data_IF_179527208125
#
_entry.id   IF_179527208125
#
_cell.length_a   1.000
_cell.length_b   1.000
_cell.length_c   1.000
_cell.angle_alpha   90.00
_cell.angle_beta   90.00
_cell.angle_gamma   90.00
#
_symmetry.space_group_name_H-M   'P 1'
#
loop_
_entity.id
_entity.type
_entity.pdbx_description
1 polymer ?
#
# COMPACT_ATOMS: atom_id res chain seq x y z
N UNK A 1 43.80 -1.85 14.79
CA UNK A 1 42.23 -2.00 14.56
C UNK A 1 41.85 -0.83 13.53
N UNK A 2 41.30 -1.16 12.01
CA UNK A 2 41.14 -0.11 11.17
C UNK A 2 39.66 0.35 10.83
N UNK A 3 38.65 1.19 11.60
CA UNK A 3 37.66 1.40 11.98
C UNK A 3 37.11 2.09 10.10
N UNK A 4 36.16 1.23 9.48
CA UNK A 4 35.52 1.58 7.90
C UNK A 4 34.11 2.58 8.69
N UNK A 5 34.10 3.53 8.21
CA UNK A 5 32.75 4.47 8.40
C UNK A 5 32.14 4.31 6.56
N UNK A 6 31.16 3.50 6.56
CA UNK A 6 30.23 3.44 5.34
C UNK A 6 29.09 4.98 5.44
N UNK A 7 28.70 5.97 4.37
CA UNK A 7 27.87 6.57 4.43
C UNK A 7 26.90 6.70 3.22
N UNK A 8 25.69 6.41 2.95
CA UNK A 8 25.35 6.79 1.58
C UNK A 8 24.12 7.86 1.59
N UNK A 9 23.66 8.61 0.54
CA UNK A 9 23.04 9.59 0.49
C UNK A 9 21.72 8.98 -0.82
N UNK A 10 20.70 9.60 -0.34
CA UNK A 10 19.26 9.32 -0.71
C UNK A 10 18.79 10.40 -1.38
N UNK A 11 18.27 10.59 -2.82
CA UNK A 11 17.60 11.60 -3.15
C UNK A 11 16.66 11.09 -3.90
N UNK A 12 15.68 11.17 -3.76
CA UNK A 12 14.43 10.44 -4.22
C UNK A 12 12.72 11.55 -4.15
N UNK A 13 11.57 11.46 -5.08
CA UNK A 13 10.78 12.10 -4.75
C UNK A 13 9.63 11.26 -3.41
N UNK A 14 8.94 12.01 -2.75
CA UNK A 14 8.02 11.30 -1.68
C UNK A 14 7.15 9.96 -1.95
N UNK A 15 6.70 10.29 -3.20
CA UNK A 15 5.56 9.40 -3.86
C UNK A 15 6.57 8.46 -4.35
N UNK A 16 7.25 7.12 -3.98
CA UNK A 16 8.32 5.96 -4.57
C UNK A 16 8.38 4.94 -4.28
N UNK A 17 8.00 4.15 -4.63
CA UNK A 17 7.89 2.43 -4.04
C UNK A 17 6.67 2.15 -3.47
N UNK A 18 6.70 1.59 -2.31
CA UNK A 18 6.02 1.43 -1.60
C UNK A 18 5.19 2.44 -0.81
N UNK A 19 4.48 3.45 -0.68
CA UNK A 19 4.63 4.42 -0.04
C UNK A 19 3.34 5.23 0.83
N UNK A 20 3.48 5.84 1.14
CA UNK A 20 2.00 6.76 2.12
C UNK A 20 1.77 7.73 1.47
N UNK A 21 0.37 8.05 0.86
CA UNK A 21 0.15 9.61 0.34
C UNK A 21 -0.74 9.49 1.84
N UNK A 22 0.25 11.08 2.08
CA UNK A 22 -0.88 11.50 3.39
C UNK A 22 -2.23 12.71 2.61
N UNK A 23 -3.44 12.73 3.85
CA UNK A 23 -4.14 13.62 3.38
C UNK A 23 -4.26 15.25 2.78
N UNK A 24 -3.09 15.83 3.26
CA UNK A 24 -2.51 17.04 2.40
C UNK A 24 -2.15 16.53 1.31
N UNK A 25 -2.14 15.91 0.56
CA UNK A 25 -2.11 15.05 -0.80
C UNK A 25 -2.98 15.82 -1.65
N UNK A 26 -4.23 15.14 -1.60
CA UNK A 26 -5.42 15.79 -2.37
C UNK A 26 -6.22 16.97 -1.82
N UNK A 27 -6.36 16.42 -0.09
CA UNK A 27 -7.00 17.14 0.55
C UNK A 27 -6.94 18.52 0.77
N UNK A 28 -5.68 18.81 0.39
CA UNK A 28 -5.73 20.40 0.65
C UNK A 28 -4.91 20.70 1.58
N UNK A 29 -4.41 21.71 1.80
CA UNK A 29 -3.25 22.25 3.23
C UNK A 29 -3.73 22.16 4.53
N UNK A 30 -4.88 22.18 4.89
CA UNK A 30 -5.61 22.17 6.05
C UNK A 30 -5.40 20.83 6.42
N UNK A 31 -5.08 19.73 5.89
CA UNK A 31 -5.27 18.32 5.94
C UNK A 31 -4.45 17.90 6.87
N UNK A 32 -3.85 16.02 6.82
CA UNK A 32 -2.74 16.15 7.82
C UNK A 32 -1.28 15.46 6.68
N UNK A 33 -0.39 16.33 7.08
CA UNK A 33 0.56 16.20 6.11
C UNK A 33 1.20 15.00 6.89
N UNK A 34 2.28 14.42 6.48
CA UNK A 34 2.71 12.55 6.91
C UNK A 34 3.24 12.73 8.13
N UNK A 35 3.53 14.05 8.65
CA UNK A 35 4.03 14.72 10.27
C UNK A 35 3.09 14.94 11.60
N UNK A 36 1.51 14.88 10.51
CA UNK A 36 0.68 15.41 11.60
C UNK A 36 -0.36 14.00 11.75
N UNK A 37 -0.24 12.99 11.05
CA UNK A 37 -1.00 11.93 11.11
C UNK A 37 -1.02 11.42 12.58
N UNK A 38 -2.02 10.76 13.91
CA UNK A 38 -1.81 10.26 14.57
C UNK A 38 -1.23 9.23 14.42
N UNK A 39 -0.04 8.86 15.36
CA UNK A 39 0.39 7.44 16.00
C UNK A 39 -0.77 6.35 16.19
N UNK A 40 -1.58 6.58 16.59
CA UNK A 40 -2.89 5.81 16.73
C UNK A 40 -3.42 4.92 15.30
N UNK A 41 -3.33 6.05 14.64
CA UNK A 41 -3.84 5.55 13.28
C UNK A 41 -2.83 4.84 12.51
N UNK A 42 -1.45 4.68 13.04
CA UNK A 42 -0.23 4.15 11.91
C UNK A 42 0.38 2.47 12.69
N UNK A 43 -0.40 2.65 14.08
CA UNK A 43 0.33 1.22 14.88
C UNK A 43 -0.40 0.41 15.07
N UNK A 44 -0.78 -0.87 15.06
CA UNK A 44 -1.68 -2.28 14.99
C UNK A 44 -3.13 -2.31 14.78
N UNK A 45 -3.03 -0.89 13.72
CA UNK A 45 -4.57 -1.41 12.53
C UNK A 45 -5.07 -2.34 12.55
N UNK A 46 -6.24 -2.77 13.25
CA UNK A 46 -6.97 -3.40 11.94
C UNK A 46 -6.82 -4.23 11.00
N UNK A 47 -6.59 -5.04 10.16
CA UNK A 47 -6.18 -5.24 8.85
C UNK A 47 -6.92 -5.79 7.91
N UNK A 48 -8.05 -5.33 6.94
CA UNK A 48 -8.52 -5.85 6.06
C UNK A 48 -8.39 -5.71 4.53
N UNK A 49 -8.15 -7.41 4.15
CA UNK A 49 -7.67 -7.47 2.43
C UNK A 49 -9.28 -7.63 2.02
N UNK A 50 -9.40 -7.18 0.78
CA UNK A 50 -10.08 -6.94 -0.30
C UNK A 50 -9.79 -8.01 -1.02
N UNK A 51 -9.95 -8.87 -1.90
CA UNK A 51 -9.42 -9.49 -2.49
C UNK A 51 -10.13 -9.54 -3.73
N UNK A 52 -9.49 -9.35 -5.08
CA UNK A 52 -10.60 -8.75 -6.34
C UNK A 52 -9.26 -9.27 -7.75
N UNK A 53 -8.59 -9.99 -7.16
CA UNK A 53 -7.30 -10.76 -8.37
C UNK A 53 -7.85 -11.43 -9.58
N UNK A 54 -8.89 -12.10 -9.15
CA UNK A 54 -9.75 -12.54 -10.23
C UNK A 54 -10.45 -11.36 -11.69
N UNK A 55 -10.74 -10.37 -10.89
CA UNK A 55 -11.52 -9.39 -11.57
C UNK A 55 -10.66 -8.61 -12.27
N UNK A 56 -9.65 -8.20 -11.20
CA UNK A 56 -8.58 -7.41 -12.06
C UNK A 56 -7.71 -7.93 -12.94
N UNK A 57 -7.81 -9.35 -13.53
CA UNK A 57 -7.37 -9.88 -14.27
C UNK A 57 -8.26 -10.04 -15.32
N UNK A 58 -9.41 -9.74 -15.43
CA UNK A 58 -10.18 -10.24 -16.35
C UNK A 58 -10.23 -8.81 -16.48
N UNK A 59 -10.65 -7.59 -15.99
CA UNK A 59 -10.52 -6.28 -16.46
C UNK A 59 -9.46 -5.81 -16.27
N UNK A 60 -8.66 -4.97 -16.92
CA UNK A 60 -7.55 -4.69 -16.26
C UNK A 60 -7.49 -3.16 -15.62
N UNK A 61 -8.36 -2.42 -15.78
CA UNK A 61 -8.92 -1.02 -15.71
C UNK A 61 -10.28 -1.31 -14.33
N UNK A 62 -10.33 -2.48 -13.95
CA UNK A 62 -11.51 -2.78 -13.22
C UNK A 62 -10.91 -2.10 -11.56
N UNK A 63 -12.49 -1.00 -11.39
CA UNK A 63 -12.53 -0.47 -10.07
C UNK A 63 -13.14 -1.68 -9.02
N UNK A 64 -12.62 -1.81 -8.18
CA UNK A 64 -12.90 -2.15 -6.72
C UNK A 64 -14.36 -1.52 -6.20
N UNK A 65 -15.50 -2.58 -6.63
CA UNK A 65 -17.03 -1.50 -5.90
C UNK A 65 -17.61 -1.42 -4.28
N UNK A 66 -18.55 -1.24 -4.03
CA UNK A 66 -18.97 -0.97 -3.04
C UNK A 66 -19.67 -3.04 -2.88
N UNK A 67 -20.15 -3.57 -3.95
CA UNK A 67 -20.62 -4.78 -3.57
C UNK A 67 -20.00 -5.58 -3.47
N UNK A 68 -18.25 -5.51 -3.60
CA UNK A 68 -17.35 -6.31 -3.33
C UNK A 68 -16.89 -6.17 -1.69
N UNK A 69 -17.02 -4.88 -1.04
CA UNK A 69 -16.58 -4.67 -0.10
C UNK A 69 -17.59 -5.70 1.00
N UNK A 70 -19.25 -5.12 0.17
CA UNK A 70 -20.52 -5.65 0.98
C UNK A 70 -20.22 -7.39 1.12
N UNK A 71 -19.57 -7.97 -0.09
CA UNK A 71 -19.75 -9.63 -0.28
C UNK A 71 -18.50 -9.60 0.66
N UNK A 72 -17.36 -8.98 0.64
CA UNK A 72 -16.19 -9.00 2.02
C UNK A 72 -16.94 -9.26 3.42
N UNK A 73 -18.09 -8.02 3.46
CA UNK A 73 -18.44 -8.21 4.81
C UNK A 73 -19.06 -9.19 5.29
N UNK A 74 -20.23 -10.22 4.31
CA UNK A 74 -20.36 -10.98 4.55
C UNK A 74 -19.84 -12.15 4.68
N UNK A 75 -18.76 -12.10 4.23
CA UNK A 75 -18.01 -13.36 4.68
C UNK A 75 -16.77 -13.90 6.12
N UNK A 76 -16.42 -12.05 6.33
CA UNK A 76 -15.57 -11.85 7.00
C UNK A 76 -16.07 -11.50 8.16
N UNK A 77 -17.33 -10.88 8.43
CA UNK A 77 -18.01 -9.73 9.28
C UNK A 77 -17.66 -8.46 9.18
N UNK A 78 -18.44 -7.56 10.07
CA UNK A 78 -18.11 -5.97 9.77
C UNK A 78 -16.44 -5.38 9.55
N UNK A 79 -16.81 -4.41 8.44
CA UNK A 79 -15.33 -3.97 8.72
C UNK A 79 -15.31 -2.78 9.97
N UNK A 80 -14.42 -2.84 10.69
CA UNK A 80 -14.22 -2.15 12.29
C UNK A 80 -13.75 -0.73 12.07
N UNK A 81 -14.05 -0.15 12.74
CA UNK A 81 -14.05 1.55 12.69
C UNK A 81 -12.52 1.74 12.93
N UNK A 82 -12.28 2.29 12.41
CA UNK A 82 -10.11 2.63 12.56
C UNK A 82 -9.47 1.48 11.70
N UNK A 83 -9.97 0.44 10.94
CA UNK A 83 -9.11 -0.34 9.83
C UNK A 83 -8.40 0.32 9.07
N UNK A 84 -7.41 -0.31 8.78
CA UNK A 84 -6.91 -0.37 7.11
C UNK A 84 -7.61 -1.47 6.54
N UNK A 85 -7.96 -0.61 5.14
CA UNK A 85 -8.44 -1.84 3.84
C UNK A 85 -7.40 -1.53 2.84
N UNK A 86 -6.73 -2.96 2.46
CA UNK A 86 -5.70 -3.11 1.48
C UNK A 86 -6.72 -3.70 0.48
N UNK A 87 -6.82 -3.25 -0.58
CA UNK A 87 -7.36 -3.80 -2.14
C UNK A 87 -6.06 -4.56 -2.65
N UNK A 88 -6.65 -6.42 -2.61
CA UNK A 88 -5.72 -6.96 -3.21
C UNK A 88 -6.01 -7.24 -5.09
N UNK A 89 -5.36 -6.53 -5.74
CA UNK A 89 -5.41 -6.59 -7.27
C UNK A 89 -4.86 -7.68 -7.89
N UNK A 90 -3.79 -8.29 -7.29
CA UNK A 90 -2.32 -9.14 -7.72
C UNK A 90 -1.30 -8.09 -8.88
N UNK A 91 -1.56 -6.72 -9.16
CA UNK A 91 -1.13 -6.18 -9.71
C UNK A 91 0.65 -6.26 -10.16
N UNK A 92 1.04 -6.01 -8.61
CA UNK A 92 2.11 -6.24 -7.90
C UNK A 92 3.44 -7.19 -9.12
N UNK A 93 2.63 -8.21 -9.39
CA UNK A 93 3.41 -9.25 -10.03
C UNK A 93 3.77 -8.44 -11.58
N UNK A 94 3.50 -7.32 -11.76
CA UNK A 94 4.09 -6.92 -13.26
C UNK A 94 5.26 -5.95 -12.94
N UNK A 95 5.41 -5.74 -11.35
CA UNK A 95 6.89 -4.98 -10.91
C UNK A 95 7.90 -6.27 -11.56
N UNK A 96 8.73 -5.45 -12.25
CA UNK A 96 9.18 -4.36 -12.36
C UNK A 96 9.28 -3.62 -14.12
N UNK A 97 8.04 -4.64 -14.51
CA UNK A 97 8.25 -3.96 -15.84
C UNK A 97 7.12 -3.26 -16.07
N UNK A 98 8.09 -1.78 -16.72
CA UNK A 98 7.53 -0.53 -16.59
C UNK A 98 6.12 -0.83 -17.91
N UNK A 99 6.51 -1.67 -18.73
CA UNK A 99 5.15 -1.88 -19.67
C UNK A 99 3.98 -2.24 -18.99
N UNK A 100 4.08 -3.14 -18.65
CA UNK A 100 3.13 -4.34 -17.84
C UNK A 100 2.71 -3.83 -16.65
N UNK A 101 3.35 -3.56 -16.04
CA UNK A 101 2.86 -2.37 -14.71
C UNK A 101 2.03 -1.22 -15.27
N UNK A 102 2.54 0.02 -15.82
CA UNK A 102 1.34 1.12 -16.14
C UNK A 102 0.29 0.74 -17.44
N UNK A 103 1.06 -0.25 -18.03
CA UNK A 103 0.43 -0.61 -19.58
C UNK A 103 0.94 0.19 -20.77
N UNK A 104 1.21 1.42 -20.36
CA UNK A 104 2.18 2.39 -21.61
C UNK A 104 3.83 1.97 -21.20
N UNK A 105 4.61 2.36 -21.99
CA UNK A 105 5.91 3.02 -21.85
C UNK A 105 6.49 4.27 -21.70
N UNK A 106 5.11 5.12 -22.10
CA UNK A 106 5.19 6.78 -22.17
C UNK A 106 5.02 7.40 -20.69
N UNK A 107 5.12 8.67 -21.14
CA UNK A 107 5.23 9.25 -19.12
C UNK A 107 3.80 9.89 -19.41
N UNK A 108 2.39 9.97 -20.53
CA UNK A 108 1.10 10.64 -20.45
C UNK A 108 0.62 9.42 -19.49
N UNK A 109 0.26 9.86 -18.71
CA UNK A 109 -0.87 9.41 -17.70
C UNK A 109 -2.04 8.61 -18.11
N UNK A 110 -2.55 9.57 -19.19
CA UNK A 110 -3.70 8.83 -19.47
C UNK A 110 -4.01 7.78 -20.82
N UNK A 111 -2.51 7.19 -21.01
CA UNK A 111 -2.42 5.83 -21.37
C UNK A 111 -2.00 4.61 -20.39
N UNK A 112 -2.36 5.32 -19.61
CA UNK A 112 -1.98 4.47 -17.84
C UNK A 112 -3.43 3.06 -17.84
N UNK A 113 -3.31 2.11 -17.87
CA UNK A 113 -3.90 0.89 -17.93
C UNK A 113 -3.99 -0.03 -16.04
N UNK A 114 -4.40 -0.14 -15.96
CA UNK A 114 -4.40 -0.82 -14.06
C UNK A 114 -5.62 -0.41 -12.96
N UNK A 115 -5.97 -1.25 -12.36
CA UNK A 115 -7.17 -1.26 -11.50
C UNK A 115 -7.15 -0.11 -10.57
N UNK A 116 -8.21 -0.56 -9.53
CA UNK A 116 -8.29 0.92 -8.30
C UNK A 116 -9.68 0.67 -7.85
N UNK A 117 -9.32 1.85 -6.93
CA UNK A 117 -11.01 1.85 -6.11
C UNK A 117 -11.83 2.91 -7.23
N UNK A 118 -12.86 2.55 -6.87
CA UNK A 118 -14.16 3.37 -7.26
C UNK A 118 -14.55 4.31 -6.41
N UNK A 119 -14.92 5.36 -7.17
CA UNK A 119 -15.35 6.80 -6.31
C UNK A 119 -16.36 6.31 -5.13
N UNK A 120 -17.35 5.89 -5.64
CA UNK A 120 -18.47 4.98 -4.61
C UNK A 120 -18.06 4.34 -3.50
N UNK A 121 -17.06 3.22 -3.58
CA UNK A 121 -16.46 2.42 -2.79
C UNK A 121 -15.99 3.16 -1.80
N UNK A 122 -15.09 4.15 -2.11
CA UNK A 122 -14.32 4.81 -1.50
C UNK A 122 -15.30 6.11 -0.33
N UNK A 123 -16.29 6.25 -0.61
CA UNK A 123 -16.99 7.25 -0.08
C UNK A 123 -17.51 5.99 1.09
N UNK A 124 -18.12 5.09 0.59
CA UNK A 124 -18.57 3.99 1.52
C UNK A 124 -17.51 3.58 2.36
N UNK A 125 -16.57 3.51 2.56
CA UNK A 125 -14.97 3.45 3.24
C UNK A 125 -14.86 4.64 4.49
N UNK A 126 -15.15 5.85 3.93
CA UNK A 126 -15.05 6.45 4.76
C UNK A 126 -16.14 6.83 5.89
N UNK A 127 -17.49 6.54 5.71
CA UNK A 127 -19.15 5.99 6.12
C UNK A 127 -18.22 4.94 7.45
N UNK A 128 -16.95 3.95 7.26
CA UNK A 128 -16.88 3.11 7.65
C UNK A 128 -15.70 3.66 8.59
N UNK A 129 -15.31 4.82 8.80
CA UNK A 129 -14.19 5.35 9.70
C UNK A 129 -13.27 4.68 10.15
N UNK A 130 -12.84 3.98 8.67
CA UNK A 130 -11.37 3.58 8.83
C UNK A 130 -10.42 4.62 8.59
N UNK A 131 -9.00 4.00 8.65
CA UNK A 131 -7.94 4.89 9.26
C UNK A 131 -6.99 4.84 7.96
N UNK A 132 -6.78 3.99 6.87
CA UNK A 132 -5.58 4.06 5.50
C UNK A 132 -7.10 3.24 5.00
N UNK A 133 -5.90 3.61 3.38
CA UNK A 133 -6.74 2.39 2.50
C UNK A 133 -5.27 1.86 1.46
N UNK A 134 -5.33 0.96 1.01
CA UNK A 134 -4.08 0.32 0.43
C UNK A 134 -4.59 -0.31 -0.39
N UNK A 135 -3.11 -0.56 -1.94
CA UNK A 135 -3.70 -0.90 -2.83
C UNK A 135 -1.68 -1.55 -3.64
N UNK A 136 -1.90 -2.47 -3.85
CA UNK A 136 -1.06 -3.13 -4.95
C UNK A 136 -0.25 -2.51 -5.94
N UNK A 137 -1.39 -1.91 -6.76
CA UNK A 137 -1.52 -0.92 -7.89
C UNK A 137 -0.45 0.10 -7.64
N UNK A 138 -0.01 0.91 -9.31
CA UNK A 138 0.72 2.16 -8.91
C UNK A 138 -0.24 3.39 -8.22
N UNK A 139 -1.26 3.30 -8.25
CA UNK A 139 -2.35 4.41 -8.01
C UNK A 139 -3.85 4.17 -7.14
N UNK A 140 -4.44 4.36 -6.09
CA UNK A 140 -5.66 3.96 -5.77
C UNK A 140 -6.71 4.53 -6.21
N UNK A 141 -6.50 5.25 -7.51
CA UNK A 141 -7.03 5.50 -8.95
C UNK A 141 -7.01 4.10 -9.77
N UNK A 142 -8.00 4.40 -10.93
CA UNK A 142 -7.59 3.53 -12.04
C UNK A 142 -6.55 3.96 -12.96
N UNK A 143 -6.24 3.32 -13.76
CA UNK A 143 -5.21 4.02 -14.43
C UNK A 143 -5.61 5.32 -15.71
N UNK A 144 -7.09 4.87 -16.02
CA UNK A 144 -7.91 5.35 -17.00
C UNK A 144 -8.57 6.35 -15.91
N UNK A 145 -8.52 6.59 -14.78
CA UNK A 145 -9.37 7.84 -13.53
C UNK A 145 -8.66 8.85 -13.72
N UNK A 146 -8.64 9.93 -14.47
CA UNK A 146 -7.78 11.23 -14.54
C UNK A 146 -8.55 12.37 -13.46
N UNK A 147 -9.29 12.36 -13.07
CA UNK A 147 -10.11 12.86 -12.00
C UNK A 147 -9.91 12.64 -10.18
N UNK A 148 -8.83 11.39 -10.15
CA UNK A 148 -8.57 10.63 -9.15
C UNK A 148 -9.81 11.28 -7.86
N UNK A 149 -10.65 10.89 -8.21
CA UNK A 149 -11.94 11.19 -7.42
C UNK A 149 -11.94 10.28 -5.96
N UNK A 150 -10.95 8.85 -5.70
CA UNK A 150 -11.24 8.04 -5.07
C UNK A 150 -9.57 8.74 -4.15
N UNK A 151 -9.04 8.99 -4.61
CA UNK A 151 -7.84 10.25 -3.73
C UNK A 151 -8.43 11.12 -3.09
N UNK A 152 -9.11 12.16 -4.00
CA UNK A 152 -9.77 13.03 -3.24
C UNK A 152 -11.07 13.21 -2.29
N UNK A 153 -11.88 12.33 -2.23
CA UNK A 153 -12.60 11.69 -1.02
C UNK A 153 -11.51 10.71 -0.20
N UNK A 154 -11.06 10.20 -0.66
CA UNK A 154 -10.29 9.76 1.14
C UNK A 154 -9.59 10.86 2.06
N UNK A 155 -8.64 11.68 1.17
CA UNK A 155 -7.51 12.83 1.53
C UNK A 155 -8.81 13.70 2.52
N UNK A 156 -9.72 14.15 1.68
CA UNK A 156 -10.54 15.48 2.18
C UNK A 156 -10.99 14.86 3.62
N UNK A 157 -11.07 13.48 3.90
CA UNK A 157 -11.59 13.12 4.98
C UNK A 157 -10.33 12.24 6.26
N UNK A 158 -9.10 12.82 5.62
CA UNK A 158 -8.08 12.38 6.53
C UNK A 158 -7.94 10.95 6.25
N UNK A 159 -8.11 10.29 5.76
CA UNK A 159 -7.51 9.12 5.51
C UNK A 159 -6.52 8.63 4.29
N UNK A 160 -5.35 7.96 5.27
CA UNK A 160 -3.81 8.32 4.41
C UNK A 160 -4.67 6.49 3.41
N UNK A 161 -3.27 7.04 2.08
CA UNK A 161 -3.67 5.52 1.46
C UNK A 161 -2.07 5.28 1.15
N UNK A 162 -1.91 4.19 0.85
CA UNK A 162 -0.62 2.98 0.56
C UNK A 162 -0.82 2.64 -0.77
N UNK A 163 0.05 3.26 -1.31
CA UNK A 163 0.12 2.53 -3.35
C UNK A 163 1.27 1.61 -2.92
N UNK A 164 1.72 0.92 -4.42
CA UNK A 164 2.67 -0.42 -4.71
C UNK A 164 3.38 -1.15 -3.63
N UNK A 165 2.12 -1.52 -2.55
CA UNK A 165 2.14 -2.86 -1.69
C UNK A 165 2.80 -4.11 -2.59
N UNK A 166 3.48 -4.54 -2.15
CA UNK A 166 3.97 -6.28 -2.19
C UNK A 166 3.09 -7.22 -1.78
N UNK A 167 3.60 -8.29 -2.29
CA UNK A 167 2.75 -9.47 -2.50
C UNK A 167 3.23 -10.05 -0.84
N UNK A 168 4.17 -10.07 0.02
CA UNK A 168 4.39 -10.44 1.07
C UNK A 168 3.59 -9.58 1.80
N UNK A 169 2.39 -8.76 1.87
CA UNK A 169 1.56 -8.33 3.01
C UNK A 169 0.62 -9.13 2.74
N UNK A 170 0.25 -10.29 1.68
CA UNK A 170 -0.83 -10.64 1.27
C UNK A 170 -0.75 -12.12 2.07
N UNK A 171 0.38 -12.67 2.57
CA UNK A 171 0.73 -14.10 2.64
C UNK A 171 0.32 -14.05 4.59
N UNK A 172 -1.25 -13.74 4.46
CA UNK A 172 -1.27 -13.75 5.74
C UNK A 172 -3.04 -14.10 5.92
N UNK A 173 -3.93 -14.56 6.90
CA UNK A 173 -5.19 -14.74 7.21
C UNK A 173 -5.46 -13.35 7.52
N UNK A 174 -6.12 -12.66 6.64
CA UNK A 174 -6.55 -11.19 7.13
C UNK A 174 -7.41 -11.43 8.48
N UNK A 175 -8.21 -12.11 8.76
CA UNK A 175 -9.01 -12.03 9.83
C UNK A 175 -8.20 -12.28 10.85
N UNK A 176 -8.52 -11.07 11.48
CA UNK A 176 -7.61 -11.12 13.12
C UNK A 176 -5.89 -10.72 12.83
N UNK A 177 -5.47 -9.97 11.36
CA UNK A 177 -4.74 -9.34 11.37
C UNK A 177 -4.42 -8.06 11.96
N UNK A 178 -2.84 -7.52 12.08
CA UNK A 178 -2.99 -6.10 12.45
C UNK A 178 -2.06 -5.57 11.13
N UNK A 179 -2.07 -4.19 10.95
CA UNK A 179 -1.07 -3.29 10.08
C UNK A 179 -0.41 -2.62 11.00
N UNK A 180 0.67 -2.30 11.01
CA UNK A 180 1.90 -1.20 11.37
C UNK A 180 2.90 -0.54 10.17
N UNK A 181 2.19 0.75 10.07
CA UNK A 181 2.72 1.50 8.94
C UNK A 181 3.97 2.62 9.70
N UNK A 182 5.25 2.17 8.98
CA UNK A 182 5.97 3.31 9.26
C UNK A 182 6.84 4.14 8.38
N UNK A 183 6.13 5.61 8.46
CA UNK A 183 6.95 6.62 7.85
C UNK A 183 7.98 7.23 8.08
N UNK A 184 9.04 7.91 7.49
CA UNK A 184 9.92 9.16 8.49
C UNK A 184 8.67 9.99 8.45
N UNK A 185 9.24 10.83 10.01
CA UNK A 185 7.90 11.94 10.04
C UNK A 185 8.90 13.51 9.55
N UNK A 186 8.31 13.50 8.32
CA UNK A 186 8.71 14.97 7.23
C UNK A 186 7.34 15.48 7.36
N UNK A 187 7.73 16.73 8.03
CA UNK A 187 7.00 17.74 8.13
C UNK A 187 6.08 18.66 6.87
N UNK A 188 5.04 18.73 6.87
CA UNK A 188 4.70 19.25 5.43
C UNK A 188 4.41 18.47 4.36
N UNK A 189 4.90 16.97 4.63
CA UNK A 189 5.11 16.35 3.53
C UNK A 189 3.98 15.83 2.78
N UNK A 190 3.79 15.35 1.57
CA UNK A 190 2.49 14.76 0.66
C UNK A 190 2.63 13.86 0.88
N UNK A 191 3.65 12.79 1.59
CA UNK A 191 3.69 11.58 0.79
C UNK A 191 5.09 11.33 1.60
N UNK A 192 5.70 9.63 1.60
CA UNK A 192 6.78 9.34 2.14
C UNK A 192 6.74 8.06 1.88
N UNK A 193 7.82 6.82 1.89
CA UNK A 193 8.54 6.05 1.73
C UNK A 193 7.87 5.27 2.94
N UNK A 194 7.19 4.40 2.81
CA UNK A 194 7.18 3.01 4.14
C UNK A 194 7.16 2.19 4.14
N UNK A 195 7.68 1.45 5.73
CA UNK A 195 8.08 -0.24 5.55
C UNK A 195 6.82 -0.33 6.23
N UNK A 196 5.64 -1.21 5.44
CA UNK A 196 4.36 -1.55 5.93
C UNK A 196 5.01 -3.25 6.77
N UNK A 197 4.46 -3.19 8.19
CA UNK A 197 4.10 -4.74 8.62
C UNK A 197 3.12 -5.28 8.86
N UNK A 198 2.63 -6.34 7.69
CA UNK A 198 1.20 -7.17 8.73
C UNK A 198 1.28 -7.84 10.05
N UNK A 199 0.63 -8.27 10.93
CA UNK A 199 0.80 -9.19 11.84
C UNK A 199 -0.32 -9.66 12.32
N UNK A 200 0.05 -10.74 12.22
CA UNK A 200 -1.33 -12.21 13.10
C UNK A 200 -1.13 -12.33 14.29
N UNK A 201 -1.45 -11.78 15.42
CA UNK A 201 -2.04 -12.60 16.74
C UNK A 201 -2.32 -13.66 16.80
N UNK A 202 -2.23 -14.98 17.24
CA UNK A 202 -2.97 -16.11 17.60
C UNK A 202 -3.26 -15.50 18.40
N UNK A 203 -4.29 -15.64 19.23
CA UNK A 203 -4.86 -15.44 21.12
C UNK A 203 -4.39 -15.95 21.57
N UNK A 204 -3.69 -15.40 22.78
CA UNK A 204 -2.80 -16.22 23.92
C UNK A 204 -3.66 -16.99 24.42
N UNK A 205 -3.89 -18.48 24.16
CA UNK A 205 -3.70 -19.71 25.03
C UNK A 205 -3.10 -20.97 24.39
N UNK A 206 -1.91 -20.57 24.34
CA UNK A 206 -0.61 -21.52 25.07
C UNK A 206 0.57 -20.65 24.90
N UNK A 207 1.07 -21.26 26.08
CA UNK A 207 3.01 -20.85 26.18
C UNK A 207 3.11 -21.89 25.18
N UNK A 208 4.75 -21.34 24.27
CA UNK A 208 5.07 -22.04 23.02
C UNK A 208 4.66 -21.71 21.99
N UNK A 209 4.83 -20.94 21.26
CA UNK A 209 5.70 -20.89 19.62
C UNK A 209 5.62 -19.63 18.95
N UNK A 210 6.69 -19.19 18.26
CA UNK A 210 7.30 -18.06 17.96
C UNK A 210 6.31 -16.83 16.67
N UNK A 211 6.52 -15.87 17.43
CA UNK A 211 6.71 -14.63 16.47
C UNK A 211 6.86 -14.65 15.08
N UNK A 212 5.91 -14.56 14.10
CA UNK A 212 6.04 -14.56 12.50
C UNK A 212 5.82 -13.28 12.29
N UNK A 213 7.09 -12.24 11.92
CA UNK A 213 7.35 -10.79 11.92
C UNK A 213 7.47 -11.03 9.78
N UNK A 214 6.80 -10.31 9.43
CA UNK A 214 6.65 -10.47 8.01
C UNK A 214 6.92 -9.08 7.35
N UNK A 215 7.78 -8.52 6.77
CA UNK A 215 8.04 -7.12 6.62
C UNK A 215 8.51 -6.73 5.12
N UNK A 216 7.70 -6.23 4.12
CA UNK A 216 8.00 -5.61 2.77
C UNK A 216 9.24 -4.68 2.57
N UNK A 217 9.92 -5.25 2.08
CA UNK A 217 11.41 -4.12 1.33
C UNK A 217 11.61 -5.00 0.33
N UNK A 218 11.17 -4.69 -0.97
CA UNK A 218 11.81 -5.07 -2.32
C UNK A 218 13.04 -3.87 -2.52
N UNK A 219 14.05 -4.13 -1.90
CA UNK A 219 15.37 -3.61 -2.63
C UNK A 219 15.91 -4.70 -3.46
N UNK A 220 15.42 -4.67 -4.91
CA UNK A 220 16.44 -5.67 -5.74
C UNK A 220 17.20 -5.52 -6.12
N UNK A 221 18.54 -6.23 -5.22
CA UNK A 221 19.77 -5.96 -5.63
C UNK A 221 19.91 -7.52 -6.52
N UNK A 222 20.15 -6.99 -7.45
CA UNK A 222 20.49 -7.78 -8.77
C UNK A 222 21.99 -7.83 -8.95
N UNK A 223 22.77 -8.89 -8.09
CA UNK A 223 23.75 -9.38 -8.53
C UNK A 223 24.21 -10.08 -9.66
N UNK A 224 24.52 -9.36 -10.40
CA UNK A 224 25.55 -10.28 -11.95
C UNK A 224 26.57 -9.35 -12.44
N UNK A 225 27.70 -9.55 -11.64
CA UNK A 225 28.81 -10.03 -13.02
C UNK A 225 30.08 -10.61 -12.51
N UNK A 226 30.24 -12.06 -12.62
CA UNK A 226 31.81 -12.44 -13.16
C UNK A 226 32.97 -11.77 -13.08
N UNK A 227 34.03 -13.06 -12.98
CA UNK A 227 35.14 -13.58 -13.11
C UNK A 227 36.22 -13.30 -11.60
N UNK A 228 36.70 -14.92 -11.57
CA UNK A 228 37.94 -14.86 -10.49
C UNK A 228 37.96 -16.49 -11.47
N UNK A 229 39.08 -16.42 -12.49
CA UNK A 229 39.97 -17.37 -12.45
C UNK A 229 41.51 -16.85 -12.72
N UNK A 230 41.72 -17.37 -11.50
CA UNK A 230 43.41 -16.93 -11.22
C UNK A 230 43.90 -17.85 -12.20
N UNK A 231 44.84 -17.41 -13.10
CA UNK A 231 46.34 -17.70 -13.10
C UNK A 231 47.16 -16.77 -13.69
N UNK A 232 48.19 -16.22 -13.08
CA UNK A 232 49.39 -15.08 -14.09
C UNK A 232 49.49 -14.35 -14.85
#
# INVERSE_FOLDING_TARGET
MIFRIQSDEIFMATHTGTHMDAPNHFGGKDKWSIADIPLENLIERPLVIVDVVGQSQSQRDYQTTVDDLMEWEQKNGPIESGSVVIIRTGWSRFWPNKLDYFGTDTTDDKLAHFPGLHPLAARWLVGKEIVGVGIDGPSIDCGQCNDYMSHVILNENNIYILENLDQSIFDINPVGATLTVLPMRLSDSSGCPVRPIAQFSHDHHSMNDGHIIKSSSSIIMMIILIISTLFL
#
